data_IF_470762235399
#
_entry.id   IF_470762235399
#
_cell.length_a   1.000
_cell.length_b   1.000
_cell.length_c   1.000
_cell.angle_alpha   90.00
_cell.angle_beta   90.00
_cell.angle_gamma   90.00
#
_symmetry.space_group_name_H-M   'P 1'
#
loop_
_entity.id
_entity.type
_entity.pdbx_description
1 polymer ?
#
# COMPACT_ATOMS: atom_id res chain seq x y z
N UNK A 1 15.32 7.10 -7.72
CA UNK A 1 14.24 7.39 -8.26
C UNK A 1 13.34 6.79 -6.93
N UNK A 2 12.38 6.62 -6.21
CA UNK A 2 11.69 5.84 -5.38
C UNK A 2 10.54 5.55 -5.30
N UNK A 3 10.49 4.38 -5.30
CA UNK A 3 8.63 3.33 -4.98
C UNK A 3 8.28 3.80 -3.81
N UNK A 4 7.25 4.26 -3.47
CA UNK A 4 6.53 5.06 -2.47
C UNK A 4 4.96 4.60 -2.53
N UNK A 5 4.45 4.12 -2.06
CA UNK A 5 2.93 4.28 -1.46
C UNK A 5 2.10 4.28 -0.30
N UNK A 6 1.39 4.74 -0.34
CA UNK A 6 0.53 4.86 1.33
C UNK A 6 -1.05 4.15 1.63
N UNK A 7 -0.78 3.51 2.58
CA UNK A 7 -2.39 2.70 2.97
C UNK A 7 -3.07 3.78 3.19
N UNK A 8 -4.50 4.00 3.21
CA UNK A 8 -5.27 5.21 2.97
C UNK A 8 -6.82 4.45 3.69
N UNK A 9 -6.73 5.55 4.77
CA UNK A 9 -8.39 5.40 5.32
C UNK A 9 -9.05 6.61 5.21
N UNK A 10 -10.25 6.47 4.18
CA UNK A 10 -10.81 7.74 3.75
C UNK A 10 -9.85 9.08 3.61
N UNK A 11 -8.51 8.76 2.71
CA UNK A 11 -7.75 9.75 2.41
C UNK A 11 -6.62 10.52 3.31
N UNK A 12 -6.95 9.62 4.82
CA UNK A 12 -5.68 9.80 5.77
C UNK A 12 -4.78 8.86 5.98
N UNK A 13 -3.69 9.08 5.63
CA UNK A 13 -2.48 7.66 5.54
C UNK A 13 -2.51 7.44 7.16
N UNK A 14 -2.63 5.95 6.99
CA UNK A 14 -2.83 5.05 8.11
C UNK A 14 -1.15 3.94 7.63
N UNK A 15 -0.53 3.71 7.05
CA UNK A 15 0.98 2.96 7.00
C UNK A 15 1.58 3.48 5.33
N UNK A 16 2.86 3.94 5.10
CA UNK A 16 3.46 4.22 3.61
C UNK A 16 4.38 3.16 4.14
N UNK A 17 5.13 3.07 2.65
CA UNK A 17 6.13 2.21 2.74
C UNK A 17 6.76 2.85 1.20
N UNK A 18 8.19 2.90 1.46
CA UNK A 18 9.07 3.53 0.57
C UNK A 18 10.67 2.75 0.20
N UNK A 19 10.75 2.63 -1.08
CA UNK A 19 12.03 1.91 -1.03
C UNK A 19 13.01 2.84 -2.36
N UNK A 20 13.83 3.03 -2.28
CA UNK A 20 14.75 3.24 -3.35
C UNK A 20 15.60 2.70 -3.77
N UNK A 21 15.42 3.15 -5.45
CA UNK A 21 16.39 2.42 -6.65
C UNK A 21 17.83 2.26 -5.78
N UNK A 22 18.19 1.53 -5.78
CA UNK A 22 19.85 1.26 -5.51
C UNK A 22 20.61 0.86 -6.55
N UNK A 23 21.46 -0.26 -6.23
CA UNK A 23 22.55 -1.10 -7.03
C UNK A 23 21.52 -2.23 -7.56
N UNK A 24 20.77 -2.83 -6.58
CA UNK A 24 19.88 -4.27 -7.53
C UNK A 24 18.69 -3.07 -7.27
N UNK A 25 18.23 -3.55 -8.36
CA UNK A 25 16.81 -2.56 -8.50
C UNK A 25 15.35 -3.24 -8.43
N UNK A 26 15.40 -4.49 -7.95
CA UNK A 26 14.54 -5.88 -7.83
C UNK A 26 14.51 -5.56 -6.22
N UNK A 27 13.39 -4.49 -5.77
CA UNK A 27 13.17 -5.05 -4.18
C UNK A 27 11.73 -4.45 -4.11
N UNK A 28 11.50 -5.16 -3.39
CA UNK A 28 10.11 -4.99 -2.73
C UNK A 28 9.57 -4.49 -0.99
N UNK A 29 8.35 -3.84 -1.42
CA UNK A 29 8.40 -3.00 -0.44
C UNK A 29 6.61 -3.77 -0.02
N UNK A 30 6.68 -4.15 1.65
CA UNK A 30 5.23 -4.58 1.96
C UNK A 30 4.78 -4.21 3.18
N UNK A 31 3.49 -3.85 3.81
CA UNK A 31 3.26 -3.57 4.99
C UNK A 31 1.83 -4.38 4.67
N UNK A 32 1.64 -4.70 6.11
CA UNK A 32 0.31 -5.29 6.59
C UNK A 32 0.49 -4.80 8.21
N UNK A 33 -1.43 -4.60 8.00
CA UNK A 33 -1.82 -3.94 9.44
C UNK A 33 -3.31 -4.01 9.50
N UNK A 34 -3.83 -4.46 10.58
CA UNK A 34 -5.02 -4.77 11.27
C UNK A 34 -5.71 -3.27 11.57
N UNK A 35 -6.69 -2.90 10.97
CA UNK A 35 -7.61 -1.68 11.07
C UNK A 35 -8.57 -1.89 11.74
N UNK A 36 -9.28 -1.48 12.69
CA UNK A 36 -10.58 -0.82 13.02
C UNK A 36 -11.38 0.16 12.07
N UNK A 37 -12.46 -0.52 11.28
CA UNK A 37 -13.20 0.05 10.71
C UNK A 37 -14.84 0.57 10.37
N UNK A 38 -15.30 1.41 10.27
CA UNK A 38 -16.55 1.57 10.47
C UNK A 38 -17.51 1.43 9.02
N UNK A 39 -18.72 0.49 8.85
CA UNK A 39 -19.47 0.86 7.82
C UNK A 39 -19.44 2.54 6.98
N UNK A 40 -18.43 2.10 6.06
CA UNK A 40 -18.69 2.87 5.01
C UNK A 40 -17.03 3.67 4.82
N UNK A 41 -16.67 3.56 5.71
CA UNK A 41 -14.79 3.47 5.66
C UNK A 41 -14.21 2.91 4.12
N UNK A 42 -13.59 3.76 3.37
CA UNK A 42 -13.03 3.80 2.36
C UNK A 42 -11.10 3.50 2.40
N UNK A 43 -10.87 2.08 2.10
CA UNK A 43 -9.47 1.45 1.96
C UNK A 43 -8.72 1.87 0.63
N UNK A 44 -8.00 2.65 0.41
CA UNK A 44 -7.32 2.34 -0.70
C UNK A 44 -5.75 2.57 -0.69
N UNK A 45 -4.83 1.77 -1.66
CA UNK A 45 -3.43 2.08 -1.96
C UNK A 45 -3.47 3.30 -3.24
N UNK A 46 -2.36 4.16 -2.38
CA UNK A 46 -2.28 5.52 -3.01
C UNK A 46 -0.76 6.03 -3.34
N UNK A 47 -0.22 6.15 -4.66
CA UNK A 47 0.61 6.48 -5.06
C UNK A 47 0.97 7.67 -4.68
N UNK A 48 2.45 8.03 -4.02
CA UNK A 48 2.50 8.99 -3.33
C UNK A 48 3.18 9.64 -4.46
N UNK A 49 3.04 11.66 -4.70
CA UNK A 49 3.99 12.27 -5.10
C UNK A 49 4.86 12.33 -5.58
N UNK A 50 5.37 12.40 -6.71
CA UNK A 50 6.90 12.19 -7.08
C UNK A 50 7.74 10.72 -6.62
N UNK A 51 6.16 9.20 -6.70
CA UNK A 51 7.23 7.92 -6.10
C UNK A 51 6.26 7.21 -7.74
N UNK A 52 6.71 6.40 -7.90
CA UNK A 52 7.30 5.15 -9.09
C UNK A 52 6.17 3.86 -8.75
N UNK A 53 5.32 3.08 -9.30
CA UNK A 53 5.29 1.78 -9.34
C UNK A 53 5.75 1.07 -10.31
N UNK A 54 6.85 0.47 -10.04
CA UNK A 54 7.67 -1.10 -10.81
C UNK A 54 6.36 -1.86 -11.23
N UNK A 55 6.11 -2.23 -12.66
CA UNK A 55 5.28 -2.97 -13.30
C UNK A 55 5.79 -3.51 -14.56
N UNK A 56 5.42 -4.56 -15.00
CA UNK A 56 5.77 -5.56 -16.18
C UNK A 56 4.55 -6.57 -16.54
N UNK A 57 4.90 -6.58 -17.83
CA UNK A 57 3.91 -7.88 -18.13
C UNK A 57 3.24 -8.75 -17.24
N UNK A 58 3.64 -9.01 -16.37
CA UNK A 58 3.71 -10.35 -15.49
C UNK A 58 2.68 -9.79 -13.78
N UNK A 59 2.61 -8.79 -13.72
CA UNK A 59 1.98 -7.55 -12.89
C UNK A 59 2.25 -8.39 -11.34
N UNK A 60 3.51 -8.25 -10.42
CA UNK A 60 4.24 -8.15 -10.00
C UNK A 60 3.29 -7.41 -7.96
N UNK A 61 2.87 -6.51 -8.44
CA UNK A 61 2.13 -5.56 -7.19
C UNK A 61 0.67 -5.98 -6.66
N UNK A 62 0.66 -6.46 -5.53
CA UNK A 62 -0.35 -7.17 -4.71
C UNK A 62 -1.20 -5.93 -3.82
N UNK A 63 -2.59 -6.41 -3.76
CA UNK A 63 -3.36 -5.62 -2.71
C UNK A 63 -5.11 -6.31 -1.97
N UNK A 64 -4.57 -7.00 -1.34
CA UNK A 64 -5.39 -8.16 -1.02
C UNK A 64 -5.97 -7.43 0.71
N UNK A 65 -6.95 -7.70 0.92
CA UNK A 65 -7.90 -7.86 2.54
C UNK A 65 -8.61 -8.08 3.02
N UNK A 66 -8.81 -8.88 4.54
CA UNK A 66 -10.47 -9.59 4.49
C UNK A 66 -10.96 -9.48 5.97
N UNK A 67 -12.23 -9.15 5.98
CA UNK A 67 -12.70 -8.94 7.73
C UNK A 67 -12.30 -9.90 8.90
N UNK A 68 -11.10 -9.59 9.60
CA UNK A 68 -10.59 -10.40 10.64
C UNK A 68 -11.82 -10.70 11.67
N UNK A 69 -12.50 -9.53 11.83
CA UNK A 69 -13.63 -10.48 12.88
C UNK A 69 -14.93 -8.91 12.93
N UNK A 70 -15.71 -9.05 12.85
CA UNK A 70 -16.91 -7.96 13.04
C UNK A 70 -17.04 -7.58 15.08
N UNK A 71 -17.51 -5.76 14.89
CA UNK A 71 -16.76 -5.16 16.27
C UNK A 71 -18.91 -5.44 16.66
N UNK A 72 -19.16 -5.53 17.90
CA UNK A 72 -20.73 -5.07 17.92
C UNK A 72 -21.01 -3.33 18.02
#
# INVERSE_FOLDING_TARGET
>A
LAVCITLQVNSQVVAGARDYNTRDKEDSSTIAIALSLKVGDKVSVNLAKNCFLCDDFNHYNTFSAFLLYATA
#
